data_IF_759636188523
#
_entry.id   IF_759636188523
#
_cell.length_a   1.000
_cell.length_b   1.000
_cell.length_c   1.000
_cell.angle_alpha   90.00
_cell.angle_beta   90.00
_cell.angle_gamma   90.00
#
_symmetry.space_group_name_H-M   'P 1'
#
loop_
_entity.id
_entity.type
_entity.pdbx_description
1 polymer ?
#
# COMPACT_ATOMS: atom_id res chain seq x y z
N UNK A 1 -11.60 16.32 -0.33
CA UNK A 1 -11.80 15.60 -1.86
C UNK A 1 -13.04 14.73 -1.38
N UNK A 2 -14.33 14.75 -1.39
CA UNK A 2 -15.46 14.34 -0.82
C UNK A 2 -15.56 12.54 -1.28
N UNK A 3 -15.23 12.07 -0.59
CA UNK A 3 -15.43 10.48 -1.06
C UNK A 3 -17.16 10.43 -0.90
N UNK A 4 -17.49 10.03 -2.26
CA UNK A 4 -19.13 10.12 -2.81
C UNK A 4 -19.50 8.55 -2.14
N UNK A 5 -20.59 8.36 -1.46
CA UNK A 5 -21.28 7.39 -0.95
C UNK A 5 -21.46 5.96 -1.43
N UNK A 6 -20.39 5.85 -2.66
CA UNK A 6 -19.89 4.43 -2.90
C UNK A 6 -18.32 3.72 -2.51
N UNK A 7 -17.74 4.65 -1.68
CA UNK A 7 -16.59 4.67 -1.04
C UNK A 7 -15.69 4.92 -2.07
N UNK A 8 -14.36 5.59 -2.09
CA UNK A 8 -13.35 5.27 -3.28
C UNK A 8 -12.77 4.29 -4.32
N UNK A 9 -13.46 3.53 -4.17
CA UNK A 9 -12.82 2.16 -5.02
C UNK A 9 -14.05 1.60 -6.55
N UNK A 10 -14.22 2.70 -7.12
CA UNK A 10 -14.51 3.06 -8.36
C UNK A 10 -13.51 2.24 -9.54
N UNK A 11 -13.04 1.32 -10.49
CA UNK A 11 -11.92 0.77 -10.55
C UNK A 11 -11.86 1.21 -11.89
N UNK A 12 -11.00 2.12 -12.28
CA UNK A 12 -10.92 2.98 -13.76
C UNK A 12 -10.22 1.68 -14.77
N UNK A 13 -10.95 1.99 -15.96
CA UNK A 13 -10.69 1.37 -16.93
C UNK A 13 -9.77 2.05 -17.92
N UNK A 14 -8.69 1.17 -18.82
CA UNK A 14 -7.54 1.74 -19.53
C UNK A 14 -6.47 0.71 -19.29
N UNK A 15 -5.50 0.52 -19.90
CA UNK A 15 -4.17 -0.18 -19.95
C UNK A 15 -3.11 0.77 -20.85
N UNK A 16 -2.48 1.50 -19.93
CA UNK A 16 -2.75 2.39 -18.16
C UNK A 16 -3.98 2.99 -18.33
N UNK A 17 -4.68 2.53 -17.31
CA UNK A 17 -6.02 3.80 -16.78
C UNK A 17 -5.04 5.16 -16.59
N UNK A 18 -6.03 6.14 -17.14
CA UNK A 18 -4.86 7.25 -17.35
C UNK A 18 -5.90 8.19 -16.59
N UNK A 19 -4.84 9.28 -15.63
CA UNK A 19 -5.53 10.21 -14.54
C UNK A 19 -6.30 11.57 -15.39
N UNK A 20 -7.61 11.69 -15.65
CA UNK A 20 -8.37 12.61 -16.43
C UNK A 20 -8.56 13.81 -15.44
N UNK A 21 -8.87 15.17 -15.76
CA UNK A 21 -9.95 16.39 -14.86
C UNK A 21 -11.23 16.10 -15.24
N UNK A 22 -11.93 15.51 -14.07
CA UNK A 22 -13.47 15.57 -13.94
C UNK A 22 -14.25 16.68 -14.08
N UNK A 23 -13.81 17.82 -13.91
CA UNK A 23 -14.01 19.36 -14.09
C UNK A 23 -13.02 20.48 -14.29
N UNK A 24 -13.79 21.36 -15.06
CA UNK A 24 -12.94 22.85 -14.94
C UNK A 24 -12.89 23.49 -12.99
N UNK A 25 -13.31 22.87 -12.45
CA UNK A 25 -13.53 23.25 -11.18
C UNK A 25 -11.99 22.61 -10.57
N UNK A 26 -11.80 21.52 -10.82
CA UNK A 26 -10.96 20.78 -10.37
C UNK A 26 -9.20 21.20 -11.02
N UNK A 27 -9.58 21.30 -12.31
CA UNK A 27 -8.28 22.26 -13.08
C UNK A 27 -7.86 23.01 -12.30
N UNK A 28 -8.66 24.35 -11.71
CA UNK A 28 -8.45 25.59 -11.47
C UNK A 28 -7.98 25.04 -9.90
N UNK A 29 -8.24 24.22 -9.28
CA UNK A 29 -8.40 23.74 -7.84
C UNK A 29 -6.90 23.34 -7.84
N UNK A 30 -6.50 22.73 -9.04
CA UNK A 30 -5.04 22.01 -8.99
C UNK A 30 -3.75 23.02 -9.09
N UNK A 31 -4.74 24.29 -9.80
CA UNK A 31 -3.97 24.98 -10.76
C UNK A 31 -3.26 25.88 -9.62
N UNK A 32 -4.10 26.67 -8.73
CA UNK A 32 -4.01 27.20 -7.63
C UNK A 32 -3.64 26.83 -6.66
N UNK A 33 -3.46 25.56 -6.16
CA UNK A 33 -2.81 24.46 -5.12
C UNK A 33 -1.52 24.55 -6.02
N UNK A 34 -1.25 24.27 -7.05
CA UNK A 34 0.43 24.27 -7.47
C UNK A 34 1.14 25.97 -7.77
N UNK A 35 0.23 26.85 -7.63
CA UNK A 35 0.69 27.95 -7.76
C UNK A 35 1.20 28.50 -6.40
N UNK A 36 -0.06 28.03 -5.06
CA UNK A 36 0.30 28.62 -3.52
C UNK A 36 1.62 27.75 -3.16
N UNK A 37 1.71 26.46 -3.47
CA UNK A 37 2.55 25.50 -3.22
C UNK A 37 4.28 25.94 -3.83
N UNK A 38 4.22 26.64 -5.40
CA UNK A 38 5.06 27.03 -5.86
C UNK A 38 6.42 27.67 -5.04
N UNK A 39 5.93 28.56 -4.50
CA UNK A 39 7.37 29.24 -3.41
C UNK A 39 8.05 28.43 -2.48
N UNK A 40 7.05 27.08 -1.87
CA UNK A 40 8.42 26.61 -0.87
C UNK A 40 8.53 25.33 -1.29
N UNK A 41 8.22 24.84 -2.50
CA UNK A 41 8.78 23.48 -3.60
C UNK A 41 10.21 24.13 -4.24
N UNK A 42 9.67 25.56 -5.36
CA UNK A 42 10.86 25.62 -5.83
C UNK A 42 12.22 25.95 -5.10
N UNK A 43 11.72 26.66 -3.71
CA UNK A 43 12.39 27.14 -2.96
C UNK A 43 13.72 25.65 -2.10
N UNK A 44 12.40 24.50 -1.94
CA UNK A 44 13.43 23.33 -1.34
C UNK A 44 13.81 22.60 -2.79
N UNK A 45 13.72 22.49 -4.01
CA UNK A 45 14.47 22.39 -5.10
C UNK A 45 15.58 23.02 -5.33
N UNK A 46 15.84 24.21 -4.47
CA UNK A 46 17.13 24.96 -5.28
C UNK A 46 18.17 24.67 -3.99
N UNK A 47 17.27 24.88 -2.62
CA UNK A 47 18.18 24.35 -1.53
C UNK A 47 18.67 23.22 -1.16
N UNK A 48 17.62 22.28 -1.70
CA UNK A 48 18.56 20.81 -1.62
C UNK A 48 19.32 20.28 -2.84
N UNK A 49 19.30 21.15 -4.31
CA UNK A 49 19.91 20.81 -5.11
C UNK A 49 19.14 19.35 -5.74
N UNK A 50 17.54 19.59 -5.92
CA UNK A 50 16.96 18.44 -6.02
C UNK A 50 17.03 18.03 -7.41
N UNK A 51 17.58 18.74 -8.09
CA UNK A 51 17.91 18.04 -10.02
C UNK A 51 19.28 17.46 -10.04
N UNK A 52 20.11 17.48 -8.88
CA UNK A 52 21.60 17.10 -9.26
C UNK A 52 21.64 15.79 -8.97
N UNK A 53 20.68 14.98 -8.00
CA UNK A 53 20.26 13.27 -8.20
C UNK A 53 20.78 12.74 -9.48
N UNK A 54 20.97 11.51 -8.72
CA UNK A 54 21.61 10.42 -10.27
C UNK A 54 20.33 10.00 -10.52
N UNK A 55 18.79 9.96 -9.64
CA UNK A 55 17.88 8.85 -9.58
C UNK A 55 16.90 10.02 -8.85
N UNK A 56 15.71 9.07 -9.47
CA UNK A 56 14.50 10.16 -9.07
C UNK A 56 13.29 8.84 -8.74
N UNK A 57 12.59 8.35 -7.60
CA UNK A 57 11.91 7.51 -7.27
C UNK A 57 11.02 8.38 -7.10
N UNK A 58 9.72 7.96 -7.62
CA UNK A 58 8.46 8.63 -7.56
C UNK A 58 7.07 7.67 -6.77
N UNK A 59 7.28 7.68 -5.60
CA UNK A 59 5.95 7.11 -5.03
C UNK A 59 4.83 7.45 -5.49
N UNK A 60 3.79 6.46 -5.48
CA UNK A 60 2.37 6.65 -6.44
C UNK A 60 2.18 7.28 -7.69
N UNK A 61 3.55 6.93 -8.43
CA UNK A 61 3.98 7.75 -10.03
C UNK A 61 3.29 9.65 -9.93
N UNK A 62 3.85 10.11 -8.51
CA UNK A 62 3.75 11.48 -8.25
C UNK A 62 4.59 12.40 -8.04
N UNK A 63 4.58 13.53 -8.43
CA UNK A 63 5.64 14.45 -8.22
C UNK A 63 4.83 15.79 -7.21
N UNK A 64 5.56 16.81 -7.20
CA UNK A 64 5.08 17.91 -6.43
C UNK A 64 3.97 18.80 -7.22
N UNK A 65 4.11 18.66 -8.64
CA UNK A 65 3.23 19.49 -9.67
C UNK A 65 1.97 18.80 -10.27
N UNK A 66 0.95 18.60 -10.18
CA UNK A 66 -0.09 17.92 -11.60
C UNK A 66 -0.03 18.04 -12.87
N UNK A 67 0.72 18.92 -13.25
CA UNK A 67 1.12 19.02 -14.57
C UNK A 67 2.56 18.32 -14.86
N UNK A 68 3.24 17.50 -14.18
CA UNK A 68 4.31 17.23 -14.50
C UNK A 68 5.38 17.92 -15.07
N UNK A 69 5.20 19.07 -14.45
CA UNK A 69 7.04 20.46 -14.82
C UNK A 69 8.40 19.65 -14.09
N UNK A 70 8.16 18.99 -13.20
CA UNK A 70 9.53 18.93 -12.26
C UNK A 70 10.07 17.52 -13.28
N UNK A 71 8.89 17.01 -13.40
CA UNK A 71 10.10 15.65 -14.47
C UNK A 71 10.20 15.75 -15.60
N UNK A 72 9.53 17.01 -16.47
CA UNK A 72 9.39 17.30 -17.51
C UNK A 72 11.24 17.88 -17.55
N UNK A 73 11.36 18.69 -16.92
CA UNK A 73 12.88 19.32 -15.76
C UNK A 73 13.49 18.45 -16.50
N UNK A 74 13.31 17.41 -15.37
CA UNK A 74 13.99 16.20 -15.14
C UNK A 74 14.73 15.16 -16.43
N UNK A 75 13.44 14.77 -17.03
CA UNK A 75 13.89 13.85 -18.20
C UNK A 75 14.70 14.75 -19.27
N UNK A 76 14.35 16.23 -19.04
CA UNK A 76 15.22 17.13 -20.10
C UNK A 76 16.91 17.11 -19.74
N UNK A 77 16.83 17.09 -18.77
CA UNK A 77 18.51 16.78 -18.26
C UNK A 77 18.94 15.42 -18.31
N UNK A 78 18.45 14.48 -18.86
CA UNK A 78 18.32 12.89 -18.85
C UNK A 78 18.57 12.53 -17.65
N UNK A 79 18.11 12.84 -16.83
CA UNK A 79 17.49 11.98 -15.23
C UNK A 79 16.71 10.62 -15.55
N UNK A 80 17.11 9.36 -14.99
CA UNK A 80 16.23 8.53 -15.04
C UNK A 80 14.84 8.57 -14.06
N UNK A 81 13.95 8.01 -14.05
CA UNK A 81 12.73 8.60 -13.54
C UNK A 81 12.05 6.62 -13.33
N UNK A 82 11.92 6.42 -12.21
CA UNK A 82 11.14 5.46 -11.52
C UNK A 82 9.82 5.74 -10.97
N UNK A 83 8.90 5.03 -11.05
CA UNK A 83 7.26 5.45 -10.38
C UNK A 83 7.13 4.01 -9.73
N UNK A 84 6.98 4.01 -8.33
CA UNK A 84 6.45 2.44 -7.90
C UNK A 84 4.77 3.08 -7.20
N UNK A 85 3.74 2.05 -7.70
CA UNK A 85 2.45 2.00 -7.64
C UNK A 85 2.10 0.91 -6.69
N UNK A 86 0.88 1.29 -5.88
CA UNK A 86 1.31 1.03 -4.53
C UNK A 86 -1.12 0.37 -4.59
N UNK A 87 -1.23 0.55 -5.89
CA UNK A 87 -2.90 0.42 -5.77
C UNK A 87 -3.80 1.52 -6.60
N UNK A 88 -4.13 1.89 -5.46
CA UNK A 88 -5.47 3.25 -5.42
C UNK A 88 -4.68 3.85 -6.55
N UNK A 89 -3.09 4.64 -6.62
CA UNK A 89 -2.94 5.36 -7.70
C UNK A 89 -2.72 4.70 -9.26
N UNK A 90 -3.66 3.37 -9.30
CA UNK A 90 -3.62 2.63 -10.72
C UNK A 90 -4.92 2.14 -10.75
N UNK A 91 -5.40 1.93 -9.40
CA UNK A 91 -7.01 1.15 -9.91
C UNK A 91 -7.72 2.42 -9.64
N UNK A 92 -7.75 3.41 -9.20
CA UNK A 92 -8.90 4.32 -9.27
C UNK A 92 -8.20 5.87 -9.76
N UNK A 93 -7.01 6.05 -9.48
CA UNK A 93 -6.65 7.67 -10.00
C UNK A 93 -6.42 7.24 -11.42
N UNK A 94 -6.08 6.32 -12.26
CA UNK A 94 -4.81 6.38 -13.07
C UNK A 94 -3.66 6.79 -12.93
N UNK A 95 -2.88 6.67 -14.22
CA UNK A 95 -1.20 7.41 -14.46
C UNK A 95 -1.64 8.92 -14.67
N UNK A 96 -0.50 9.57 -13.95
CA UNK A 96 -0.83 11.05 -14.55
C UNK A 96 0.21 10.74 -16.09
N UNK A 97 -0.10 11.43 -17.22
CA UNK A 97 0.16 11.14 -18.31
C UNK A 97 1.65 11.39 -18.73
N UNK A 98 1.99 12.74 -18.39
CA UNK A 98 3.27 13.79 -18.06
C UNK A 98 4.51 12.99 -17.54
N UNK A 99 4.12 12.42 -16.40
CA UNK A 99 5.05 11.10 -15.82
C UNK A 99 5.16 9.90 -15.99
N UNK A 100 3.97 9.48 -16.77
CA UNK A 100 4.17 8.10 -17.49
C UNK A 100 4.78 8.01 -18.65
N UNK A 101 4.64 9.42 -19.42
CA UNK A 101 5.63 9.20 -20.42
C UNK A 101 7.13 9.36 -20.32
N UNK A 102 7.49 10.05 -19.17
CA UNK A 102 8.76 10.05 -18.80
C UNK A 102 9.33 9.31 -18.25
N UNK A 103 8.84 8.00 -17.66
CA UNK A 103 9.27 7.15 -16.64
C UNK A 103 10.07 6.03 -17.38
N UNK A 104 11.25 6.02 -16.94
CA UNK A 104 11.85 4.50 -17.46
C UNK A 104 11.91 3.39 -16.78
N UNK A 105 11.10 3.30 -15.93
CA UNK A 105 10.86 1.99 -14.86
C UNK A 105 9.71 2.51 -14.02
N UNK A 106 8.82 1.41 -14.30
CA UNK A 106 7.37 1.32 -13.60
C UNK A 106 7.27 0.41 -12.80
N UNK A 107 6.97 0.01 -11.43
CA UNK A 107 7.36 -0.96 -10.19
C UNK A 107 5.89 -0.98 -9.59
N UNK A 108 5.51 -2.10 -9.40
CA UNK A 108 4.77 -2.58 -8.45
C UNK A 108 5.19 -4.05 -7.23
N UNK A 109 4.59 -4.07 -6.52
CA UNK A 109 4.47 -5.05 -5.52
C UNK A 109 3.05 -5.83 -5.14
N UNK A 110 2.16 -4.76 -6.15
CA UNK A 110 0.50 -5.56 -6.02
C UNK A 110 0.42 -6.31 -7.34
N UNK A 111 -0.20 -7.58 -7.37
CA UNK A 111 0.51 -8.50 -8.23
C UNK A 111 -1.06 -8.07 -9.20
N UNK A 112 -1.98 -8.14 -9.12
CA UNK A 112 -3.36 -7.30 -9.89
C UNK A 112 -2.88 -6.10 -10.53
N UNK A 113 -1.95 -5.42 -10.45
CA UNK A 113 -1.47 -4.04 -11.12
C UNK A 113 -0.82 -4.78 -11.73
N UNK A 114 -0.01 -5.72 -12.10
CA UNK A 114 0.71 -6.03 -13.37
C UNK A 114 -0.64 -6.60 -15.01
N UNK A 115 -1.36 -6.32 -14.23
CA UNK A 115 -2.86 -6.28 -15.41
C UNK A 115 -2.93 -5.00 -15.84
N UNK A 116 -2.82 -3.98 -14.72
CA UNK A 116 -3.33 -2.48 -15.22
C UNK A 116 -2.37 -1.99 -15.77
N UNK A 117 -0.93 -2.18 -16.48
CA UNK A 117 -0.15 -1.26 -16.78
C UNK A 117 0.80 -2.62 -18.04
N UNK A 118 1.39 -1.87 -19.17
CA UNK A 118 1.75 -2.59 -20.01
C UNK A 118 3.55 -2.66 -19.83
N UNK A 119 3.60 -1.40 -19.47
CA UNK A 119 5.35 -1.77 -18.77
C UNK A 119 5.85 -1.70 -17.62
N UNK A 120 4.43 -2.60 -16.85
CA UNK A 120 4.63 -1.75 -15.14
C UNK A 120 5.59 -3.93 -14.77
N UNK A 121 6.85 -3.98 -14.16
CA UNK A 121 7.47 -4.86 -13.11
C UNK A 121 7.30 -5.26 -11.76
N UNK A 122 7.09 -6.15 -11.15
CA UNK A 122 7.04 -6.92 -10.35
C UNK A 122 8.42 -6.70 -9.22
N UNK A 123 8.19 -5.89 -7.87
CA UNK A 123 9.59 -6.03 -7.11
C UNK A 123 8.35 -6.26 -5.67
N UNK A 124 9.59 -7.40 -4.83
CA UNK A 124 9.00 -7.66 -3.82
C UNK A 124 9.00 -6.41 -2.73
N UNK A 125 7.91 -5.77 -1.80
CA UNK A 125 8.35 -5.43 -0.21
C UNK A 125 9.76 -5.39 -0.05
N UNK A 126 11.08 -4.73 0.29
CA UNK A 126 12.11 -5.43 1.43
C UNK A 126 11.62 -5.61 2.60
N UNK A 127 11.96 -6.51 2.73
CA UNK A 127 11.53 -6.86 4.49
C UNK A 127 12.99 -7.89 5.03
N UNK A 128 13.60 -7.42 6.05
CA UNK A 128 14.62 -8.34 6.54
C UNK A 128 14.06 -9.47 7.36
N UNK A 129 13.83 -10.29 6.88
CA UNK A 129 13.30 -11.70 7.75
C UNK A 129 14.64 -12.63 9.22
N UNK A 130 15.54 -12.21 8.73
CA UNK A 130 16.43 -12.66 9.59
C UNK A 130 16.35 -11.71 11.20
N UNK A 131 15.95 -10.39 10.99
CA UNK A 131 15.87 -10.18 12.41
C UNK A 131 14.84 -10.82 13.24
N UNK A 132 13.89 -12.25 12.97
CA UNK A 132 13.52 -13.03 13.91
C UNK A 132 14.03 -14.32 13.77
N UNK A 133 13.91 -15.07 14.88
CA UNK A 133 14.30 -16.24 15.28
C UNK A 133 13.15 -16.98 15.82
N UNK A 134 12.80 -17.40 15.01
CA UNK A 134 11.41 -18.19 15.35
C UNK A 134 11.05 -19.48 15.93
N UNK A 135 10.52 -19.96 16.74
CA UNK A 135 10.71 -21.64 17.44
C UNK A 135 8.69 -22.31 16.53
N UNK A 136 9.64 -23.60 16.05
CA UNK A 136 8.12 -24.23 15.71
C UNK A 136 8.01 -25.56 16.69
N UNK A 137 8.01 -25.17 17.76
CA UNK A 137 7.42 -26.26 18.97
C UNK A 137 5.92 -26.24 18.80
N UNK A 138 5.57 -27.68 18.97
CA UNK A 138 4.72 -27.78 19.13
C UNK A 138 3.73 -27.48 20.86
N UNK A 139 3.11 -26.80 20.80
CA UNK A 139 2.22 -26.71 22.20
C UNK A 139 1.25 -27.31 22.29
N UNK A 140 0.86 -27.58 23.72
CA UNK A 140 -0.23 -28.44 23.51
C UNK A 140 -2.27 -27.36 23.51
N UNK A 141 -1.24 -25.74 23.76
CA UNK A 141 -2.66 -24.86 23.17
C UNK A 141 -2.12 -24.10 22.25
N UNK A 142 -3.46 -23.67 21.27
CA UNK A 142 -3.21 -22.93 19.84
C UNK A 142 -3.85 -21.24 19.97
N UNK A 143 -2.82 -20.39 20.00
CA UNK A 143 -3.33 -19.03 20.23
C UNK A 143 -3.15 -18.33 18.74
N UNK A 144 -4.44 -18.20 18.13
CA UNK A 144 -4.95 -17.56 17.00
C UNK A 144 -4.83 -15.66 17.35
N UNK A 145 -4.48 -15.28 16.72
CA UNK A 145 -4.08 -13.88 16.40
C UNK A 145 -4.71 -13.04 14.98
N UNK A 146 -5.50 -11.84 15.38
CA UNK A 146 -5.79 -11.04 14.07
C UNK A 146 -5.57 -9.61 14.85
N UNK A 147 -5.12 -8.72 13.70
CA UNK A 147 -4.52 -7.57 14.16
C UNK A 147 -4.86 -6.49 12.73
N UNK A 148 -6.22 -6.22 13.33
CA UNK A 148 -6.88 -5.30 11.94
C UNK A 148 -6.17 -3.57 12.32
N UNK A 149 -5.90 -3.40 11.20
CA UNK A 149 -5.49 -1.50 11.05
C UNK A 149 -7.25 -0.98 11.02
N UNK A 150 -8.17 -1.36 9.92
CA UNK A 150 -9.62 -1.43 9.65
C UNK A 150 -10.18 -2.23 9.70
N UNK A 151 -11.31 -2.86 10.44
CA UNK A 151 -11.93 -3.60 10.59
C UNK A 151 -12.70 -3.63 9.29
N UNK A 152 -12.92 -3.20 8.66
CA UNK A 152 -13.72 -3.33 7.46
C UNK A 152 -13.27 -4.02 6.31
N UNK A 153 -11.97 -3.47 5.91
CA UNK A 153 -11.17 -3.87 5.09
C UNK A 153 -10.91 -5.44 5.17
N UNK A 154 -10.56 -5.90 6.46
CA UNK A 154 -9.57 -6.94 7.22
C UNK A 154 -10.90 -7.67 7.20
N UNK A 155 -12.35 -7.55 7.19
CA UNK A 155 -13.52 -8.90 7.59
C UNK A 155 -13.71 -9.45 8.81
N UNK A 156 -13.08 -8.14 9.97
CA UNK A 156 -12.82 -8.56 11.02
C UNK A 156 -14.38 -9.05 11.49
N UNK A 157 -15.55 -8.30 11.56
CA UNK A 157 -16.98 -8.88 11.52
C UNK A 157 -16.90 -9.93 11.16
N UNK A 158 -16.45 -10.68 10.13
CA UNK A 158 -16.64 -12.02 10.34
C UNK A 158 -15.20 -12.71 10.80
N UNK A 159 -14.00 -12.26 11.02
CA UNK A 159 -13.38 -13.60 11.86
C UNK A 159 -13.59 -13.13 13.10
N UNK A 160 -13.96 -12.22 14.16
CA UNK A 160 -13.80 -11.98 15.58
C UNK A 160 -14.85 -13.23 16.35
N UNK A 161 -16.02 -13.10 15.54
CA UNK A 161 -17.38 -13.84 16.18
C UNK A 161 -16.94 -15.65 15.50
N UNK A 162 -16.14 -15.77 14.63
CA UNK A 162 -15.35 -17.00 14.61
C UNK A 162 -14.89 -17.53 15.47
N UNK A 163 -13.66 -16.71 15.82
CA UNK A 163 -12.78 -16.89 16.25
C UNK A 163 -13.06 -16.90 17.79
N UNK A 164 -13.90 -15.99 18.32
CA UNK A 164 -14.75 -16.14 19.81
C UNK A 164 -15.11 -17.40 20.13
N UNK A 165 -15.74 -18.07 19.06
CA UNK A 165 -16.76 -18.96 19.02
C UNK A 165 -15.99 -20.62 19.04
N UNK A 166 -14.90 -20.36 18.08
CA UNK A 166 -13.35 -21.55 18.41
C UNK A 166 -13.16 -21.28 19.74
N UNK A 167 -12.75 -20.37 20.25
CA UNK A 167 -11.95 -20.36 21.49
C UNK A 167 -13.22 -21.01 22.78
N UNK A 168 -14.44 -20.42 22.66
CA UNK A 168 -15.42 -20.96 23.48
C UNK A 168 -15.38 -22.80 23.54
N UNK A 169 -15.89 -22.96 22.49
CA UNK A 169 -15.84 -24.51 21.90
C UNK A 169 -14.53 -25.33 22.29
N UNK A 170 -13.17 -24.98 22.53
CA UNK A 170 -12.37 -25.96 23.21
C UNK A 170 -10.96 -25.15 23.59
N UNK A 171 -11.06 -25.39 25.21
CA UNK A 171 -10.25 -25.27 26.28
C UNK A 171 -9.30 -25.19 25.74
N UNK A 172 -8.57 -25.63 24.88
CA UNK A 172 -6.96 -25.16 24.58
C UNK A 172 -6.83 -24.39 23.45
N UNK A 173 -7.95 -23.59 23.07
CA UNK A 173 -7.93 -22.22 21.63
C UNK A 173 -7.81 -21.20 22.38
N UNK A 174 -6.86 -20.18 22.33
CA UNK A 174 -7.31 -18.48 22.59
C UNK A 174 -7.30 -18.04 21.39
N UNK A 175 -8.13 -17.17 21.14
CA UNK A 175 -8.19 -15.47 20.37
C UNK A 175 -7.74 -14.18 21.24
N UNK A 176 -6.72 -14.00 20.42
CA UNK A 176 -6.41 -12.45 20.58
C UNK A 176 -6.47 -11.38 19.91
N UNK A 177 -7.43 -10.12 19.84
CA UNK A 177 -7.79 -9.27 18.80
C UNK A 177 -6.62 -8.00 19.10
N UNK A 178 -5.88 -8.15 18.20
CA UNK A 178 -4.89 -7.09 18.40
C UNK A 178 -5.28 -5.65 17.82
N UNK A 179 -5.82 -4.38 18.82
CA UNK A 179 -6.15 -3.45 17.87
C UNK A 179 -5.46 -2.41 18.69
N UNK A 180 -5.31 -0.90 18.31
CA UNK A 180 -4.37 0.35 18.94
C UNK A 180 -3.43 0.12 19.63
N UNK A 181 -2.48 -1.15 19.19
CA UNK A 181 -1.16 -0.86 19.73
C UNK A 181 -0.10 -0.59 18.98
N UNK A 182 1.31 0.00 19.55
CA UNK A 182 2.27 0.16 18.38
C UNK A 182 2.36 -1.36 17.61
N UNK A 183 3.54 -0.72 16.63
CA UNK A 183 4.26 -1.72 15.72
C UNK A 183 4.79 -2.79 16.80
N UNK A 184 5.79 -2.20 17.59
CA UNK A 184 6.58 -2.89 18.37
C UNK A 184 5.34 -4.14 19.08
N UNK A 185 4.13 -3.44 19.87
CA UNK A 185 3.83 -4.48 20.46
C UNK A 185 2.90 -5.65 20.18
N UNK A 186 2.40 -5.30 18.88
CA UNK A 186 1.95 -5.97 17.93
C UNK A 186 2.79 -6.79 17.29
N UNK A 187 3.85 -6.82 17.20
CA UNK A 187 4.81 -7.81 16.78
C UNK A 187 5.03 -8.65 18.10
N UNK A 188 5.09 -7.97 19.29
CA UNK A 188 5.83 -8.90 20.65
C UNK A 188 4.19 -9.62 20.69
N UNK A 189 2.76 -9.09 20.77
CA UNK A 189 2.43 -9.86 21.10
C UNK A 189 1.94 -11.44 19.85
N UNK A 190 2.07 -10.94 18.40
CA UNK A 190 2.27 -11.80 17.83
C UNK A 190 3.03 -13.11 17.63
N UNK A 191 4.50 -12.52 18.32
CA UNK A 191 5.47 -13.66 18.55
C UNK A 191 4.87 -14.83 19.69
N UNK A 192 3.80 -14.33 20.55
CA UNK A 192 3.60 -15.50 21.19
C UNK A 192 1.96 -15.83 20.84
N UNK A 193 1.77 -15.86 19.46
CA UNK A 193 0.78 -16.37 18.65
C UNK A 193 1.49 -18.02 17.77
N UNK A 194 0.27 -18.90 17.71
CA UNK A 194 0.51 -19.62 16.55
C UNK A 194 -0.06 -19.33 15.33
N UNK A 195 -1.00 -18.90 15.07
CA UNK A 195 -1.64 -18.81 13.84
C UNK A 195 -2.07 -17.28 14.14
N UNK A 196 -2.10 -16.34 12.76
CA UNK A 196 -2.42 -15.03 12.42
C UNK A 196 -3.35 -15.26 11.09
N UNK A 197 -4.44 -14.42 11.31
CA UNK A 197 -5.76 -14.29 10.42
C UNK A 197 -5.67 -12.89 9.85
N UNK A 198 -4.93 -12.96 8.84
CA UNK A 198 -5.14 -11.30 8.51
C UNK A 198 -6.03 -10.40 7.44
N UNK A 199 -6.95 -11.54 6.69
CA UNK A 199 -7.79 -10.82 5.83
C UNK A 199 -8.90 -11.81 5.12
N UNK A 200 -10.30 -11.55 5.37
CA UNK A 200 -11.27 -11.85 4.88
C UNK A 200 -11.99 -10.76 3.65
N UNK A 201 -12.89 -11.09 2.83
CA UNK A 201 -13.64 -10.57 1.67
C UNK A 201 -13.32 -9.61 0.64
N UNK A 202 -11.74 -9.66 0.68
CA UNK A 202 -11.40 -8.48 -0.41
C UNK A 202 -12.04 -7.33 -0.69
N UNK A 203 -12.32 -6.47 -0.01
CA UNK A 203 -12.86 -5.95 0.13
C UNK A 203 -12.37 -4.29 -0.07
N UNK A 204 -10.03 -4.60 -0.03
CA UNK A 204 -10.25 -3.44 -0.08
C UNK A 204 -9.08 -3.58 -1.64
N UNK A 205 -9.08 -4.63 -2.13
CA UNK A 205 -8.25 -4.83 -2.88
C UNK A 205 -7.16 -5.45 -2.89
N UNK A 206 -6.01 -5.97 -3.71
CA UNK A 206 -4.83 -7.16 -3.49
C UNK A 206 -3.85 -6.26 -2.83
N UNK A 207 -3.53 -6.11 -1.50
CA UNK A 207 -2.20 -5.61 -1.04
C UNK A 207 -1.13 -6.85 -0.73
N UNK A 208 -0.24 -6.14 -0.97
CA UNK A 208 1.64 -6.87 -0.58
C UNK A 208 1.20 -7.99 0.72
N UNK A 209 0.67 -7.77 1.52
CA UNK A 209 0.32 -8.41 2.41
C UNK A 209 1.56 -8.14 3.44
N UNK A 210 1.69 -7.24 3.80
CA UNK A 210 2.99 -6.81 5.01
C UNK A 210 2.93 -7.49 6.27
N UNK A 211 1.71 -6.66 6.80
CA UNK A 211 0.76 -7.53 8.03
C UNK A 211 1.11 -9.24 8.09
N UNK A 212 1.05 -10.15 6.91
CA UNK A 212 1.16 -11.28 6.78
C UNK A 212 2.72 -12.04 6.75
N UNK A 213 3.38 -10.72 5.86
CA UNK A 213 5.04 -10.78 5.73
C UNK A 213 5.54 -11.14 7.16
N UNK A 214 5.16 -10.08 8.05
CA UNK A 214 5.81 -9.47 9.63
C UNK A 214 5.18 -11.21 10.55
N UNK A 215 4.04 -11.24 10.31
CA UNK A 215 3.93 -12.67 10.94
C UNK A 215 4.15 -14.18 10.51
N UNK A 216 4.49 -14.36 9.10
CA UNK A 216 5.46 -15.31 8.58
C UNK A 216 6.64 -15.26 8.95
N UNK A 217 7.40 -14.24 9.32
CA UNK A 217 8.66 -14.30 9.34
C UNK A 217 8.87 -14.51 11.15
N UNK A 218 7.68 -14.26 11.59
CA UNK A 218 7.64 -14.82 13.04
C UNK A 218 7.09 -15.85 13.54
N UNK A 219 7.37 -16.83 12.57
CA UNK A 219 7.10 -18.16 12.52
C UNK A 219 5.56 -18.45 12.62
N UNK A 220 4.49 -18.03 12.42
CA UNK A 220 2.97 -17.76 12.43
C UNK A 220 2.63 -18.74 10.95
N UNK A 221 1.61 -19.32 11.01
CA UNK A 221 0.96 -20.41 10.37
C UNK A 221 -0.17 -18.49 9.76
N UNK A 222 0.18 -18.31 8.46
CA UNK A 222 -1.24 -17.18 8.25
C UNK A 222 -1.83 -17.68 7.50
N UNK A 223 -3.42 -17.28 7.70
CA UNK A 223 -4.41 -17.42 6.85
C UNK A 223 -5.27 -16.34 6.86
N UNK A 224 -5.20 -16.03 5.17
CA UNK A 224 -5.54 -15.26 4.06
C UNK A 224 -6.57 -15.92 3.25
N UNK A 225 -7.39 -14.74 2.86
CA UNK A 225 -7.77 -14.99 1.28
C UNK A 225 -7.70 -14.55 0.60
N UNK A 226 -7.12 -15.22 -0.72
CA UNK A 226 -6.98 -14.81 -2.10
C UNK A 226 -7.82 -15.07 -2.65
N UNK A 227 -8.26 -14.05 -3.86
CA UNK A 227 -9.44 -14.04 -4.71
C UNK A 227 -8.80 -13.85 -6.11
#
# INVERSE_FOLDING_TARGET
ITRGMKGGYQDKEGYPPVWELNSVLEKKYFQFRDWLWSKWVETAIQKYNLKEYDIFHLEWGLEFYRDGRFVKKLSKLGKPIICTYHGQDLRTRGVIPAIDKVSCLNLTSELDLLKKHPNIKYLFLPYDTKIHNPSFESKSSIRICHSPTNRFYKGSDTIIPICEELASKNENVEFILIENRSHSDTLAIKKTCDIFIDQVHNRGGWGYGMNSVEALSLGLCCVTELV
#
